data_IF_534436384394
#
_entry.id   IF_534436384394
#
_cell.length_a   1.000
_cell.length_b   1.000
_cell.length_c   1.000
_cell.angle_alpha   90.00
_cell.angle_beta   90.00
_cell.angle_gamma   90.00
#
_symmetry.space_group_name_H-M   'P 1'
#
loop_
_entity.id
_entity.type
_entity.pdbx_description
1 polymer ?
#
# COMPACT_ATOMS: atom_id res chain seq x y z
N UNK A 1 8.19 9.46 5.48
CA UNK A 1 7.13 8.60 6.83
C UNK A 1 6.20 10.00 7.34
N UNK A 2 5.24 10.16 7.30
CA UNK A 2 4.49 11.49 7.88
C UNK A 2 4.00 10.87 9.28
N UNK A 3 3.85 9.51 9.42
CA UNK A 3 3.26 9.42 11.14
C UNK A 3 4.36 9.10 11.73
N UNK A 4 3.84 9.27 13.10
CA UNK A 4 4.86 9.24 13.91
C UNK A 4 5.17 7.46 14.30
N UNK A 5 4.66 6.80 14.06
CA UNK A 5 5.01 5.39 13.83
C UNK A 5 6.13 5.13 12.37
N UNK A 6 6.98 5.22 13.01
CA UNK A 6 8.27 5.34 11.94
C UNK A 6 7.96 3.62 11.09
N UNK A 7 9.50 3.60 9.97
CA UNK A 7 9.06 2.57 9.42
C UNK A 7 10.71 1.67 9.77
N UNK A 8 11.19 0.41 10.30
CA UNK A 8 11.89 -0.40 10.37
C UNK A 8 12.69 -0.67 8.82
N UNK A 9 13.73 -1.45 8.73
CA UNK A 9 14.18 -2.03 7.82
C UNK A 9 14.43 -2.97 7.33
N UNK A 10 13.38 -4.17 7.45
CA UNK A 10 12.54 -5.15 7.22
C UNK A 10 11.34 -4.65 6.22
N UNK A 11 10.66 -3.20 6.85
CA UNK A 11 9.34 -2.22 5.76
C UNK A 11 9.98 -1.80 4.88
N UNK A 12 11.50 -1.52 4.55
CA UNK A 12 12.37 -1.12 3.37
C UNK A 12 12.34 -1.90 2.23
N UNK A 13 12.77 -3.09 2.66
CA UNK A 13 12.93 -3.98 2.13
C UNK A 13 11.87 -5.16 1.57
N UNK A 14 10.60 -4.77 2.39
CA UNK A 14 9.21 -5.31 1.70
C UNK A 14 8.73 -4.42 0.75
N UNK A 15 9.02 -2.92 0.97
CA UNK A 15 8.69 -1.90 -0.23
C UNK A 15 9.65 -2.08 -1.49
N UNK A 16 10.85 -2.04 -1.22
CA UNK A 16 12.09 -2.56 -2.66
C UNK A 16 10.82 -3.90 -3.44
N UNK A 17 10.94 -4.71 -2.47
CA UNK A 17 10.21 -6.14 -3.20
C UNK A 17 8.99 -5.56 -4.09
N UNK A 18 8.20 -4.86 -3.16
CA UNK A 18 6.68 -4.51 -3.93
C UNK A 18 6.73 -3.95 -4.82
N UNK A 19 7.71 -2.93 -4.96
CA UNK A 19 7.57 -2.12 -6.43
C UNK A 19 8.26 -2.63 -7.28
N UNK A 20 9.13 -3.76 -6.93
CA UNK A 20 9.70 -5.01 -8.52
C UNK A 20 8.04 -5.63 -8.46
N UNK A 21 7.05 -6.30 -7.99
CA UNK A 21 6.28 -6.94 -8.65
C UNK A 21 5.28 -5.66 -9.27
N UNK A 22 5.29 -4.57 -8.34
CA UNK A 22 3.95 -3.51 -9.18
C UNK A 22 4.66 -2.60 -11.00
N UNK A 23 5.74 -3.20 -10.78
CA UNK A 23 6.54 -3.10 -11.95
C UNK A 23 5.79 -3.65 -13.19
N UNK A 24 6.40 -5.40 -12.73
CA UNK A 24 5.70 -6.57 -13.73
C UNK A 24 4.17 -6.35 -13.81
N UNK A 25 3.44 -6.29 -12.77
CA UNK A 25 2.04 -6.22 -12.72
C UNK A 25 1.39 -5.68 -13.78
N UNK A 26 2.48 -3.84 -13.40
CA UNK A 26 1.73 -2.42 -14.50
C UNK A 26 2.19 -3.13 -15.60
N UNK A 27 3.08 -3.83 -16.13
CA UNK A 27 3.26 -3.95 -17.38
C UNK A 27 2.56 -5.15 -18.37
N UNK A 28 1.62 -5.56 -17.23
CA UNK A 28 0.88 -6.46 -17.94
C UNK A 28 -0.97 -5.85 -17.81
N UNK A 29 -0.51 -4.77 -17.44
CA UNK A 29 -2.20 -4.11 -16.97
C UNK A 29 -3.05 -4.91 -15.87
N UNK A 30 -2.00 -5.27 -15.07
CA UNK A 30 -2.96 -6.39 -14.21
C UNK A 30 -3.54 -5.63 -12.49
N UNK A 31 -3.05 -4.66 -12.26
CA UNK A 31 -3.19 -4.16 -10.85
C UNK A 31 -1.68 -3.41 -10.52
N UNK A 32 -2.35 -2.50 -9.30
CA UNK A 32 -1.37 -1.26 -9.13
C UNK A 32 -1.24 -1.20 -7.88
N UNK A 33 -1.41 -2.43 -6.89
CA UNK A 33 -0.85 -2.29 -5.42
C UNK A 33 -1.05 -3.82 -5.17
N UNK A 34 -0.27 -4.09 -3.83
CA UNK A 34 -0.17 -5.64 -3.28
C UNK A 34 0.27 -5.22 -2.07
N UNK A 35 0.27 -6.42 -1.02
CA UNK A 35 0.95 -6.66 0.26
C UNK A 35 2.13 -7.59 -0.06
N UNK A 36 2.50 -6.90 1.08
CA UNK A 36 4.10 -7.74 1.66
C UNK A 36 4.68 -8.28 2.93
N UNK A 37 5.35 -9.27 2.63
CA UNK A 37 5.14 -9.28 4.75
C UNK A 37 6.79 -9.90 4.57
N UNK A 38 7.70 -9.62 5.15
CA UNK A 38 9.05 -10.59 4.96
C UNK A 38 9.51 -10.97 3.53
N UNK A 39 9.23 -10.41 2.21
CA UNK A 39 9.78 -10.49 1.15
C UNK A 39 8.42 -11.42 0.50
N UNK A 40 7.49 -11.78 1.40
CA UNK A 40 6.35 -12.75 0.64
C UNK A 40 5.46 -12.17 0.43
N UNK A 41 4.87 -12.10 -1.12
CA UNK A 41 3.83 -11.13 -1.66
C UNK A 41 2.70 -12.61 -0.81
N UNK A 42 1.58 -11.69 -0.18
CA UNK A 42 0.44 -12.09 0.08
C UNK A 42 -0.92 -11.64 -0.57
N UNK A 43 -0.89 -10.87 -1.06
CA UNK A 43 -1.89 -10.55 -2.03
C UNK A 43 -1.23 -9.68 -2.93
N UNK A 44 -2.19 -9.51 -3.86
CA UNK A 44 -1.86 -8.60 -5.51
C UNK A 44 -3.54 -7.97 -5.71
N UNK A 45 -3.09 -7.01 -6.12
CA UNK A 45 -4.55 -6.67 -6.84
C UNK A 45 -4.96 -6.72 -7.91
N UNK A 46 -6.07 -6.86 -8.63
CA UNK A 46 -6.36 -7.02 -9.89
C UNK A 46 -8.02 -6.61 -10.18
N UNK A 47 -8.76 -6.99 -10.80
CA UNK A 47 -10.19 -6.52 -11.47
C UNK A 47 -11.05 -6.25 -9.99
N UNK A 48 -11.32 -6.99 -8.94
CA UNK A 48 -11.95 -6.77 -7.93
C UNK A 48 -11.66 -5.25 -6.83
N UNK A 49 -10.27 -4.51 -7.01
CA UNK A 49 -9.75 -3.52 -6.65
C UNK A 49 -9.36 -3.77 -5.35
N UNK A 50 -8.34 -2.75 -4.94
CA UNK A 50 -8.26 -2.78 -3.85
C UNK A 50 -8.70 -3.13 -2.15
N UNK A 51 -10.02 -2.54 -1.96
CA UNK A 51 -10.81 -2.64 -1.25
C UNK A 51 -10.79 -4.15 -0.92
N UNK A 52 -11.42 -4.65 -2.06
CA UNK A 52 -11.75 -6.67 -1.81
C UNK A 52 -10.52 -7.44 -1.57
N UNK A 53 -9.41 -6.64 -2.24
CA UNK A 53 -8.14 -7.54 -1.52
C UNK A 53 -7.67 -7.56 -0.66
N UNK A 54 -7.94 -6.24 0.01
CA UNK A 54 -7.41 -5.53 1.74
C UNK A 54 -8.44 -6.77 2.68
N UNK A 55 -9.75 -6.35 2.23
CA UNK A 55 -10.75 -7.26 3.07
C UNK A 55 -10.52 -8.75 3.41
N UNK A 56 -9.91 -9.54 1.85
CA UNK A 56 -9.66 -10.58 2.21
C UNK A 56 -8.16 -11.14 3.09
N UNK A 57 -7.76 -10.15 3.40
CA UNK A 57 -6.16 -10.43 4.43
C UNK A 57 -7.14 -10.17 5.74
N UNK A 58 -7.99 -10.23 6.08
CA UNK A 58 -9.04 -9.80 7.55
C UNK A 58 -8.61 -11.01 8.50
N UNK A 59 -8.56 -11.77 7.88
CA UNK A 59 -7.76 -12.83 8.79
C UNK A 59 -7.18 -14.24 8.30
N UNK A 60 -6.09 -13.72 7.93
CA UNK A 60 -4.89 -14.55 7.25
C UNK A 60 -4.62 -15.60 8.12
N UNK A 61 -4.13 -17.23 7.78
CA UNK A 61 -3.42 -17.67 8.88
C UNK A 61 -2.18 -17.31 8.85
N UNK A 62 -0.99 -16.06 8.65
CA UNK A 62 -0.13 -16.01 9.21
C UNK A 62 0.22 -14.55 10.08
N UNK A 63 -0.95 -14.35 10.61
CA UNK A 63 -1.35 -13.22 11.40
C UNK A 63 -1.18 -11.78 11.09
N UNK A 64 -0.68 -11.27 11.69
CA UNK A 64 -0.53 -9.31 11.29
C UNK A 64 1.26 -9.17 11.11
N UNK A 65 1.18 -7.77 10.14
CA UNK A 65 2.16 -7.69 10.18
C UNK A 65 2.54 -7.05 8.30
N UNK A 66 3.94 -6.68 7.88
CA UNK A 66 4.00 -6.48 6.68
C UNK A 66 3.48 -5.24 6.07
N UNK A 67 3.24 -4.41 4.55
CA UNK A 67 3.18 -3.60 4.10
C UNK A 67 1.94 -3.94 3.14
N UNK A 68 1.24 -2.53 3.41
CA UNK A 68 0.32 -2.31 1.46
C UNK A 68 1.50 -1.24 0.68
N UNK A 69 1.52 -1.99 -0.31
CA UNK A 69 2.22 -0.55 -1.39
C UNK A 69 1.00 -0.34 -2.36
N UNK A 70 1.13 0.53 -2.80
CA UNK A 70 0.97 1.20 -4.08
C UNK A 70 1.41 1.96 -5.13
N UNK A 71 1.55 2.07 -5.82
CA UNK A 71 2.24 2.88 -6.98
C UNK A 71 1.25 2.92 -8.34
N UNK A 72 2.05 4.15 -9.40
CA UNK A 72 1.48 4.38 -10.26
C UNK A 72 1.71 3.14 -11.59
N UNK A 73 1.02 2.81 -12.19
CA UNK A 73 1.65 1.57 -13.49
C UNK A 73 2.92 1.80 -14.32
N UNK A 74 3.33 1.09 -14.96
CA UNK A 74 4.84 1.73 -16.09
C UNK A 74 3.66 2.11 -17.03
N UNK A 75 3.88 3.59 -17.87
CA UNK A 75 2.93 3.91 -18.87
C UNK A 75 1.88 4.41 -18.58
N UNK A 76 1.13 4.72 -17.37
CA UNK A 76 -0.48 5.43 -16.73
C UNK A 76 0.11 6.68 -16.59
N UNK A 77 -0.97 7.45 -17.79
CA UNK A 77 -0.92 8.78 -17.96
C UNK A 77 -1.72 9.38 -16.94
N UNK A 78 -1.26 10.09 -15.39
CA UNK A 78 -1.91 10.61 -14.51
C UNK A 78 -3.23 11.42 -14.67
N UNK A 79 -3.11 11.96 -16.16
CA UNK A 79 -4.08 12.65 -16.48
C UNK A 79 -5.42 12.06 -16.69
N UNK A 80 -5.59 10.69 -17.03
CA UNK A 80 -6.59 9.72 -17.13
C UNK A 80 -7.06 9.39 -15.94
N UNK A 81 -5.93 8.53 -15.52
CA UNK A 81 -6.04 7.67 -13.65
C UNK A 81 -5.24 8.12 -13.19
N UNK A 82 -5.12 7.72 -11.59
CA UNK A 82 -3.98 8.51 -10.93
C UNK A 82 -4.64 7.51 -9.56
N UNK A 83 -3.78 6.50 -9.42
CA UNK A 83 -4.06 6.04 -7.93
C UNK A 83 -4.03 6.68 -6.93
N UNK A 84 -5.28 6.36 -6.04
CA UNK A 84 -5.52 6.78 -4.84
C UNK A 84 -5.45 5.98 -3.69
N UNK A 85 -5.33 6.80 -2.65
CA UNK A 85 -5.44 6.47 -1.31
C UNK A 85 -5.69 7.17 -0.25
N UNK A 86 -6.77 6.94 0.56
CA UNK A 86 -7.53 7.68 1.06
C UNK A 86 -8.00 6.98 3.21
N UNK A 87 -8.59 7.59 3.63
CA UNK A 87 -8.99 7.33 5.40
C UNK A 87 -9.45 5.41 4.96
N UNK A 88 -10.02 5.53 4.50
CA UNK A 88 -11.04 4.25 3.78
C UNK A 88 -9.78 3.40 3.64
N UNK A 89 -8.94 3.37 3.13
CA UNK A 89 -7.20 2.50 2.81
C UNK A 89 -6.74 2.50 4.30
N UNK A 90 -6.87 3.41 4.99
CA UNK A 90 -6.10 3.10 6.27
C UNK A 90 -7.30 1.99 7.04
N UNK A 91 -8.28 2.35 7.24
CA UNK A 91 -8.93 0.97 8.26
C UNK A 91 -8.62 0.84 7.33
N UNK A 92 -8.70 -0.27 6.31
CA UNK A 92 -8.77 -1.12 5.74
C UNK A 92 -7.54 -2.04 5.92
N UNK A 93 -6.68 -1.27 5.77
CA UNK A 93 -4.97 -1.73 6.08
C UNK A 93 -4.98 -2.37 7.81
N UNK A 94 -5.14 -1.55 8.55
CA UNK A 94 -5.39 -1.90 9.94
C UNK A 94 -6.37 -3.07 10.31
N UNK A 95 -7.72 -3.12 9.67
CA UNK A 95 -7.93 -4.50 9.72
C UNK A 95 -7.12 -5.18 8.98
N UNK A 96 -6.90 -5.40 8.04
CA UNK A 96 -5.59 -6.53 7.88
C UNK A 96 -4.53 -6.85 8.74
N UNK A 97 -4.56 -6.19 9.51
CA UNK A 97 -3.39 -5.92 10.44
C UNK A 97 -1.77 -5.77 9.72
N UNK A 98 -1.96 -4.72 9.11
CA UNK A 98 -0.88 -4.26 8.28
C UNK A 98 -0.05 -3.20 9.14
N UNK A 99 1.25 -3.84 9.05
CA UNK A 99 2.35 -2.04 9.79
C UNK A 99 1.87 -1.11 8.95
N UNK A 100 1.69 -1.02 7.97
CA UNK A 100 2.05 0.50 7.52
C UNK A 100 1.52 -0.05 5.66
N UNK A 101 1.57 1.19 5.72
CA UNK A 101 0.87 2.06 3.87
C UNK A 101 1.95 2.82 3.21
N UNK A 102 2.60 2.24 2.21
CA UNK A 102 3.46 2.78 1.14
C UNK A 102 3.15 3.04 -0.01
N UNK A 103 3.49 4.16 -0.13
CA UNK A 103 2.78 4.71 -1.69
C UNK A 103 4.03 5.84 -2.43
N UNK A 104 4.08 5.77 -3.88
CA UNK A 104 5.24 6.14 -4.43
C UNK A 104 4.82 7.73 -4.46
N UNK A 105 5.40 8.18 -3.98
CA UNK A 105 5.72 9.83 -4.58
C UNK A 105 5.65 10.44 -5.80
N UNK A 106 4.50 11.01 -6.06
CA UNK A 106 4.77 11.96 -7.44
C UNK A 106 3.43 10.54 -8.39
N UNK A 107 3.22 9.84 -7.72
CA UNK A 107 2.31 8.42 -8.42
C UNK A 107 1.40 7.99 -7.69
N UNK A 108 1.08 8.39 -6.40
CA UNK A 108 -0.77 8.50 -5.86
C UNK A 108 -1.34 9.70 -5.26
N UNK A 109 -2.67 9.67 -5.72
CA UNK A 109 -2.93 10.62 -4.95
C UNK A 109 -3.38 10.36 -3.62
N UNK A 110 -2.98 11.19 -2.50
CA UNK A 110 -3.45 10.94 -1.04
C UNK A 110 -4.80 12.49 -0.92
N UNK A 111 -6.02 11.57 -0.63
CA UNK A 111 -6.80 11.65 -0.11
C UNK A 111 -6.93 12.77 1.18
N UNK A 112 -7.11 14.04 1.35
CA UNK A 112 -6.42 14.84 2.45
C UNK A 112 -5.49 14.02 3.52
N UNK A 113 -4.06 14.59 3.03
CA UNK A 113 -2.95 13.80 3.54
C UNK A 113 -3.30 14.18 5.36
N UNK A 114 -3.70 14.59 5.65
CA UNK A 114 -3.50 15.30 7.24
C UNK A 114 -4.69 14.55 7.84
N UNK A 115 -6.06 14.45 7.45
CA UNK A 115 -6.78 13.13 7.56
C UNK A 115 -6.47 11.39 7.72
N UNK A 116 -5.44 11.53 6.93
CA UNK A 116 -4.78 10.09 6.39
C UNK A 116 -3.73 9.80 7.33
N UNK A 117 -2.73 10.93 7.88
CA UNK A 117 -1.85 10.63 8.89
C UNK A 117 -2.56 10.61 10.14
N UNK A 118 -3.34 11.54 11.06
CA UNK A 118 -4.39 11.56 11.75
C UNK A 118 -4.69 9.90 12.07
N UNK A 119 -6.05 9.35 10.92
CA UNK A 119 -6.41 8.08 11.24
C UNK A 119 -5.15 6.54 11.18
N UNK A 120 -3.79 7.03 10.35
CA UNK A 120 -2.63 6.40 9.95
C UNK A 120 -1.78 5.92 11.97
N UNK A 121 -2.02 7.34 12.78
CA UNK A 121 -1.42 7.21 13.87
C UNK A 121 -2.40 6.95 14.75
N UNK A 122 -3.62 7.14 14.73
CA UNK A 122 -4.67 6.45 15.36
C UNK A 122 -4.93 4.60 15.41
N UNK A 123 -4.83 4.30 14.13
CA UNK A 123 -4.70 2.92 13.71
C UNK A 123 -3.49 2.38 13.94
N UNK A 124 -2.44 2.93 14.36
CA UNK A 124 -1.32 1.95 14.67
C UNK A 124 -0.69 2.29 13.87
N UNK A 125 -0.59 2.47 12.31
CA UNK A 125 -0.20 1.92 10.78
C UNK A 125 0.59 2.83 10.73
N UNK A 126 2.00 2.86 9.99
CA UNK A 126 2.42 3.65 9.25
C UNK A 126 2.13 4.56 8.06
N UNK A 127 2.07 5.30 7.45
CA UNK A 127 2.09 6.04 6.19
C UNK A 127 3.20 6.64 5.63
N UNK A 128 3.82 5.92 4.54
CA UNK A 128 5.22 6.26 3.92
C UNK A 128 4.80 6.46 2.20
N UNK A 129 4.84 7.66 2.24
CA UNK A 129 5.28 8.15 0.57
C UNK A 129 7.15 8.18 0.40
N UNK A 130 6.91 7.05 -0.31
CA UNK A 130 8.65 6.69 -0.57
C UNK A 130 9.16 7.20 -2.25
N UNK A 131 10.55 7.81 -2.18
CA UNK A 131 10.61 7.67 -3.60
C UNK A 131 11.26 6.51 -3.98
N UNK A 132 11.49 6.63 -5.15
CA UNK A 132 11.78 5.43 -6.25
C UNK A 132 13.35 5.47 -5.74
#
# INVERSE_FOLDING_TARGET
VYTARRTEEHHKRDAERAAAVIAGLGALDIGQSCVVKGGQVLALEGMFGTDWMLKSLAHRPDGTGGIFYKAKKPGQDPRVDLPVVGVDTVAAAAKAGLDGIVVEEDGVMVLDLAAVERAADEAGVFFWVRRP
#
